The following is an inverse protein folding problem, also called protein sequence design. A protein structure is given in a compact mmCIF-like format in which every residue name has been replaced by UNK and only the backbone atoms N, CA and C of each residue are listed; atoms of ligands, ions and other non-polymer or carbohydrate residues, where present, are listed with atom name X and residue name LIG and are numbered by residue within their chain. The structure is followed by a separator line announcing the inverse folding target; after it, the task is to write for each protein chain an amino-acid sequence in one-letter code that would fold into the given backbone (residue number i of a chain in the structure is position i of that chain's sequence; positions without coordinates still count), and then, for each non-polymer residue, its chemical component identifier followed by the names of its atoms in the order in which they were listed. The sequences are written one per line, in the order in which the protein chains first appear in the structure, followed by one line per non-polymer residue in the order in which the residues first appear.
data_IF_390485018642
#
_entry.id   IF_390485018642
#
_cell.length_a   1.000
_cell.length_b   1.000
_cell.length_c   1.000
_cell.angle_alpha   90.00
_cell.angle_beta   90.00
_cell.angle_gamma   90.00
#
_symmetry.space_group_name_H-M   'P 1'
#
loop_
_entity.id
_entity.type
_entity.pdbx_description
1 polymer ?
#
# COMPACT_ATOMS: atom_id res chain seq x y z
N UNK A 1 -25.50 -12.78 -52.86
CA UNK A 1 -23.60 -12.93 -51.72
C UNK A 1 -22.99 -11.46 -52.49
N UNK A 2 -22.69 -11.38 -53.69
CA UNK A 2 -21.55 -10.38 -54.27
C UNK A 2 -21.99 -9.38 -53.99
N UNK A 3 -23.32 -8.71 -53.50
CA UNK A 3 -23.33 -7.38 -53.48
C UNK A 3 -22.78 -6.68 -52.26
N UNK A 4 -23.02 -7.74 -50.97
CA UNK A 4 -22.59 -7.55 -49.63
C UNK A 4 -21.43 -7.44 -49.29
N UNK A 5 -20.40 -8.46 -50.46
CA UNK A 5 -18.94 -8.00 -50.62
C UNK A 5 -18.54 -7.13 -50.78
N UNK A 6 -19.01 -6.38 -51.96
CA UNK A 6 -18.68 -4.87 -52.85
C UNK A 6 -18.99 -3.81 -51.51
N UNK A 7 -20.39 -3.85 -50.74
CA UNK A 7 -20.32 -2.47 -49.27
C UNK A 7 -19.08 -3.10 -48.61
N UNK A 8 -18.74 -4.01 -47.96
CA UNK A 8 -18.18 -4.04 -46.62
C UNK A 8 -16.34 -3.74 -47.32
N UNK A 9 -16.13 -3.75 -48.85
CA UNK A 9 -14.48 -3.19 -48.71
C UNK A 9 -14.88 -2.19 -48.85
N UNK A 10 -16.14 -1.05 -49.18
CA UNK A 10 -16.20 0.07 -49.50
C UNK A 10 -15.32 1.07 -47.98
N UNK A 11 -16.76 0.13 -47.24
CA UNK A 11 -16.41 0.40 -45.81
C UNK A 11 -15.16 0.90 -45.08
N UNK A 12 -14.70 -0.61 -45.44
CA UNK A 12 -12.97 -0.70 -44.51
C UNK A 12 -12.31 0.29 -45.12
N UNK A 13 -12.49 0.69 -46.84
CA UNK A 13 -11.63 1.61 -47.78
C UNK A 13 -11.69 3.34 -46.63
N UNK A 14 -12.87 3.54 -46.52
CA UNK A 14 -13.36 5.05 -45.91
C UNK A 14 -12.67 5.00 -44.65
N UNK A 15 -12.67 3.97 -44.10
CA UNK A 15 -12.37 4.08 -42.34
C UNK A 15 -10.70 3.94 -42.31
N UNK A 16 -10.06 3.01 -43.25
CA UNK A 16 -8.11 3.52 -43.51
C UNK A 16 -8.20 5.10 -43.46
N UNK A 17 -8.75 5.73 -44.63
CA UNK A 17 -8.42 6.85 -45.37
C UNK A 17 -8.59 7.74 -44.06
N UNK A 18 -9.49 7.63 -43.36
CA UNK A 18 -10.30 8.32 -41.83
C UNK A 18 -8.76 8.28 -40.77
N UNK A 19 -8.18 7.17 -40.97
CA UNK A 19 -7.02 6.77 -39.47
C UNK A 19 -5.90 7.79 -40.47
N UNK A 20 -5.83 7.64 -41.43
CA UNK A 20 -4.48 8.26 -42.32
C UNK A 20 -4.64 9.53 -42.14
N UNK A 21 -5.82 10.24 -42.50
CA UNK A 21 -6.08 11.84 -42.08
C UNK A 21 -5.41 12.29 -40.57
N UNK A 22 -5.92 11.32 -39.94
CA UNK A 22 -5.58 11.72 -38.07
C UNK A 22 -4.52 11.63 -38.15
N UNK A 23 -3.55 10.57 -38.51
CA UNK A 23 -2.49 10.04 -38.48
C UNK A 23 -1.68 11.41 -38.61
N UNK A 24 -1.55 11.95 -39.69
CA UNK A 24 -1.02 13.00 -41.05
C UNK A 24 -1.56 14.16 -40.09
N UNK A 25 -2.35 15.02 -39.85
CA UNK A 25 -2.84 16.18 -39.28
C UNK A 25 -2.13 16.34 -37.57
N UNK A 26 -1.77 15.25 -36.85
CA UNK A 26 -1.50 14.96 -35.52
C UNK A 26 0.39 15.12 -35.92
N UNK A 27 0.89 14.68 -36.75
CA UNK A 27 2.21 15.25 -37.53
C UNK A 27 2.34 16.33 -37.71
N UNK A 28 1.64 17.40 -38.72
CA UNK A 28 1.41 18.69 -39.12
C UNK A 28 1.76 19.61 -37.52
N UNK A 29 0.68 19.06 -36.61
CA UNK A 29 0.88 20.08 -35.57
C UNK A 29 2.38 20.20 -34.66
N UNK A 30 2.80 18.88 -34.77
CA UNK A 30 4.37 18.87 -33.91
C UNK A 30 5.28 19.52 -34.88
N UNK A 31 5.73 19.32 -36.08
CA UNK A 31 6.11 20.30 -37.09
C UNK A 31 6.28 21.66 -37.15
N UNK A 32 5.39 22.33 -36.22
CA UNK A 32 5.20 23.56 -36.52
C UNK A 32 6.00 24.28 -35.71
N UNK A 33 5.73 24.02 -34.07
CA UNK A 33 6.07 23.94 -32.85
C UNK A 33 7.68 24.30 -33.03
N UNK A 34 8.59 23.68 -33.89
CA UNK A 34 9.83 23.82 -33.91
C UNK A 34 10.51 24.67 -34.67
N UNK A 35 9.95 24.93 -35.41
CA UNK A 35 10.66 25.85 -36.63
C UNK A 35 10.09 27.66 -36.10
N UNK A 36 9.61 28.22 -34.89
CA UNK A 36 9.64 29.18 -34.54
C UNK A 36 10.36 29.84 -33.78
N UNK A 37 10.88 29.14 -32.74
CA UNK A 37 11.45 29.87 -31.61
C UNK A 37 13.15 30.14 -31.77
N UNK A 38 12.60 32.12 -31.73
CA UNK A 38 13.88 32.63 -31.12
C UNK A 38 15.09 32.04 -30.30
N UNK A 39 16.42 31.69 -30.69
CA UNK A 39 17.32 31.04 -30.11
C UNK A 39 17.69 31.53 -28.86
N UNK A 40 17.51 33.32 -28.89
CA UNK A 40 17.99 34.16 -27.81
C UNK A 40 17.99 33.42 -26.66
N UNK A 41 17.56 32.24 -26.03
CA UNK A 41 17.44 32.26 -24.47
C UNK A 41 17.66 30.91 -24.16
N UNK A 42 17.91 29.71 -25.01
CA UNK A 42 18.53 28.31 -24.69
C UNK A 42 19.65 27.73 -24.09
N UNK A 43 20.52 29.13 -24.01
CA UNK A 43 21.48 28.61 -22.91
C UNK A 43 21.15 29.04 -21.53
N UNK A 44 20.32 30.05 -21.43
CA UNK A 44 20.22 30.78 -19.79
C UNK A 44 18.87 29.62 -19.41
N UNK A 45 18.09 29.29 -19.97
CA UNK A 45 17.41 28.40 -19.75
C UNK A 45 17.85 26.71 -19.18
N UNK A 46 18.87 26.38 -20.32
CA UNK A 46 18.94 25.39 -19.72
C UNK A 46 20.19 25.31 -18.43
N UNK A 47 20.85 26.23 -18.39
CA UNK A 47 21.56 26.42 -16.95
C UNK A 47 20.96 27.12 -15.43
N UNK A 48 19.59 27.42 -16.18
CA UNK A 48 18.72 27.68 -14.57
C UNK A 48 18.03 26.32 -14.45
N UNK A 49 17.31 25.40 -15.61
CA UNK A 49 16.76 24.27 -15.23
C UNK A 49 18.00 22.79 -15.12
N UNK A 50 19.12 23.51 -15.09
CA UNK A 50 20.32 22.07 -14.77
C UNK A 50 20.29 22.32 -13.26
N UNK A 51 19.98 23.65 -12.84
CA UNK A 51 20.39 24.13 -11.63
C UNK A 51 19.12 23.86 -10.82
N UNK A 52 18.01 23.64 -10.94
CA UNK A 52 16.37 23.83 -10.41
C UNK A 52 16.99 22.48 -9.73
N UNK A 53 16.85 22.29 -8.88
CA UNK A 53 17.11 21.34 -8.02
C UNK A 53 15.05 20.86 -7.04
N UNK A 54 14.27 20.47 -7.77
CA UNK A 54 12.67 20.70 -7.45
C UNK A 54 12.84 20.13 -6.13
N UNK A 55 13.67 19.32 -5.41
CA UNK A 55 13.26 18.74 -3.93
C UNK A 55 14.07 19.95 -3.00
N UNK A 56 13.97 20.59 -3.12
CA UNK A 56 14.49 22.37 -2.26
C UNK A 56 13.47 23.21 -2.26
N UNK A 57 12.58 23.20 -3.43
CA UNK A 57 11.50 24.09 -3.42
C UNK A 57 10.55 23.97 -2.13
N UNK A 58 9.91 25.43 -1.69
CA UNK A 58 9.16 25.49 -0.73
C UNK A 58 7.33 25.90 -1.45
N UNK A 59 6.63 25.07 -1.09
CA UNK A 59 5.75 24.91 -1.53
C UNK A 59 4.24 25.29 -0.80
N UNK A 60 4.08 26.35 -1.47
CA UNK A 60 2.84 27.29 -0.73
C UNK A 60 1.25 27.13 -1.17
N UNK A 61 0.72 25.92 -1.73
CA UNK A 61 -0.07 25.22 -1.75
C UNK A 61 -0.27 23.59 -0.93
N UNK A 62 -2.33 23.69 -1.01
CA UNK A 62 -2.20 22.16 -0.24
C UNK A 62 -2.29 22.56 1.30
N UNK A 63 -2.86 21.56 1.90
CA UNK A 63 -3.10 21.30 2.89
C UNK A 63 -2.75 20.37 4.03
N UNK A 64 -1.46 20.45 5.29
CA UNK A 64 -0.63 19.54 5.36
C UNK A 64 -1.62 19.10 7.36
N UNK A 65 -1.69 18.53 7.56
CA UNK A 65 -2.63 18.04 9.26
C UNK A 65 -1.02 17.00 9.54
N UNK A 66 -0.66 16.94 10.53
CA UNK A 66 0.02 16.33 11.45
C UNK A 66 -0.29 16.07 12.94
N UNK A 67 -0.54 14.66 12.99
CA UNK A 67 -1.57 14.19 14.38
C UNK A 67 -2.49 15.60 14.70
N UNK A 68 -3.40 15.57 13.19
CA UNK A 68 -4.83 16.60 13.91
C UNK A 68 -4.61 18.06 13.64
N UNK A 69 -2.96 18.57 13.74
CA UNK A 69 -2.22 19.78 13.75
C UNK A 69 -2.42 20.44 12.66
N UNK A 70 -2.67 21.54 12.10
CA UNK A 70 -2.23 22.19 10.40
C UNK A 70 -1.35 22.87 10.73
N UNK A 71 -0.64 22.54 9.73
CA UNK A 71 0.96 23.33 9.61
C UNK A 71 0.44 24.09 8.15
N UNK A 72 1.37 25.14 8.72
CA UNK A 72 1.01 25.91 7.83
C UNK A 72 2.62 26.10 6.73
N UNK A 73 1.90 26.69 5.29
CA UNK A 73 2.82 26.66 4.09
C UNK A 73 3.61 28.07 4.71
N UNK A 74 4.96 28.69 4.03
CA UNK A 74 5.59 27.49 3.05
C UNK A 74 6.08 25.48 3.65
N UNK A 75 5.88 24.78 2.73
CA UNK A 75 5.86 23.40 3.48
C UNK A 75 7.46 23.53 2.83
N UNK A 76 8.32 22.78 3.21
CA UNK A 76 9.69 21.89 3.11
C UNK A 76 9.45 20.55 2.94
N UNK A 77 9.29 19.83 2.06
CA UNK A 77 9.11 18.72 2.15
C UNK A 77 10.27 18.02 1.90
N UNK A 78 11.11 17.04 2.70
CA UNK A 78 12.49 16.29 3.00
C UNK A 78 12.66 15.31 2.92
N UNK A 79 13.78 14.53 2.22
CA UNK A 79 14.17 13.46 2.24
C UNK A 79 15.57 13.35 3.14
N UNK A 80 15.26 12.63 4.65
CA UNK A 80 16.63 12.63 4.96
C UNK A 80 16.84 11.27 5.41
N UNK A 81 17.65 10.71 4.39
CA UNK A 81 18.29 9.04 4.53
C UNK A 81 16.69 7.88 4.56
N UNK A 82 16.03 7.28 5.82
CA UNK A 82 15.35 6.31 5.32
C UNK A 82 14.05 7.35 6.09
N UNK A 83 14.17 8.59 6.43
CA UNK A 83 12.63 9.34 6.59
C UNK A 83 12.20 10.27 5.81
N UNK A 84 11.30 10.86 5.52
CA UNK A 84 10.40 12.12 5.11
C UNK A 84 10.04 12.89 6.02
N UNK A 85 10.48 14.16 5.80
CA UNK A 85 10.11 15.31 6.78
C UNK A 85 9.46 16.48 6.17
N UNK A 86 8.55 17.02 6.93
CA UNK A 86 7.31 18.22 6.68
C UNK A 86 8.06 19.65 7.14
N UNK A 87 8.52 20.66 7.16
CA UNK A 87 8.73 21.83 8.32
C UNK A 87 9.70 21.01 9.59
N UNK A 88 10.91 20.55 8.88
CA UNK A 88 10.98 19.65 10.47
C UNK A 88 11.08 18.64 11.22
N UNK A 89 9.78 18.58 10.77
CA UNK A 89 9.01 17.44 11.40
C UNK A 89 9.14 16.17 10.53
N UNK A 90 9.09 14.62 11.44
CA UNK A 90 9.68 13.73 11.01
C UNK A 90 8.01 12.88 10.83
N UNK A 91 7.52 12.72 9.21
CA UNK A 91 5.86 12.33 9.23
C UNK A 91 6.29 10.67 8.62
N UNK A 92 7.21 10.08 8.16
CA UNK A 92 7.36 8.99 7.75
C UNK A 92 9.00 8.53 8.29
N UNK A 93 9.46 7.49 8.43
CA UNK A 93 10.02 6.31 8.56
C UNK A 93 10.27 5.39 8.16
N UNK A 94 11.02 5.10 7.39
CA UNK A 94 11.07 3.79 6.39
C UNK A 94 11.96 2.81 7.61
N UNK A 95 11.51 1.61 7.82
CA UNK A 95 12.58 0.80 8.73
C UNK A 95 12.77 -0.46 8.09
N UNK A 96 13.18 -1.57 8.17
CA UNK A 96 13.73 -2.84 8.41
C UNK A 96 12.22 -3.06 9.24
N UNK A 97 10.98 -4.19 9.01
CA UNK A 97 10.53 -4.70 9.76
C UNK A 97 11.18 -5.44 10.84
N UNK A 98 10.77 -5.80 11.57
CA UNK A 98 11.25 -6.32 13.02
C UNK A 98 10.41 -7.89 13.19
N UNK A 99 10.55 -8.85 13.06
CA UNK A 99 9.95 -9.80 13.47
C UNK A 99 9.27 -9.86 14.90
N UNK A 100 8.14 -9.78 15.53
CA UNK A 100 7.96 -10.12 16.52
C UNK A 100 8.21 -11.09 17.52
N UNK A 101 8.86 -12.45 16.60
CA UNK A 101 9.03 -13.51 16.71
C UNK A 101 10.81 -13.82 17.16
N UNK A 102 10.86 -14.72 17.74
CA UNK A 102 12.58 -15.07 18.06
C UNK A 102 12.69 -16.16 17.60
N UNK A 103 12.71 -16.84 16.22
CA UNK A 103 12.69 -18.61 16.62
C UNK A 103 13.96 -19.65 16.69
N UNK A 104 14.61 -19.45 17.82
CA UNK A 104 15.76 -20.21 18.05
C UNK A 104 15.68 -21.84 17.45
N UNK A 105 14.27 -22.28 17.55
CA UNK A 105 14.33 -24.17 16.90
C UNK A 105 12.93 -23.75 16.47
N UNK A 106 13.06 -25.02 15.61
CA UNK A 106 11.11 -25.44 14.71
C UNK A 106 10.30 -25.74 15.98
N UNK A 107 9.38 -24.70 16.16
CA UNK A 107 8.49 -25.43 17.38
C UNK A 107 7.94 -26.91 17.38
N UNK A 108 7.64 -27.79 18.16
CA UNK A 108 7.88 -28.96 18.50
C UNK A 108 6.17 -28.61 18.38
N UNK A 109 5.19 -29.80 17.73
CA UNK A 109 4.30 -29.79 17.58
C UNK A 109 3.19 -30.63 18.74
N UNK A 110 2.25 -30.38 19.22
CA UNK A 110 1.87 -30.77 20.33
C UNK A 110 0.79 -31.92 19.96
N UNK A 111 1.26 -33.06 19.25
CA UNK A 111 0.53 -34.19 18.47
C UNK A 111 -0.60 -34.92 19.71
N UNK A 112 -0.23 -34.80 20.94
CA UNK A 112 -1.16 -35.40 21.76
C UNK A 112 -2.66 -34.63 21.61
N UNK A 113 -2.60 -33.48 21.50
CA UNK A 113 -3.97 -32.74 21.37
C UNK A 113 -4.76 -33.30 20.38
N UNK A 114 -4.43 -33.66 19.50
CA UNK A 114 -5.36 -34.23 18.10
C UNK A 114 -5.35 -35.85 18.18
N UNK A 115 -6.48 -35.96 17.79
CA UNK A 115 -6.97 -37.71 17.54
C UNK A 115 -8.06 -37.67 15.97
N UNK A 116 -8.06 -38.84 15.75
CA UNK A 116 -8.33 -38.61 14.41
C UNK A 116 -9.67 -38.33 13.98
N UNK A 117 -10.38 -38.24 15.32
CA UNK A 117 -11.82 -37.78 14.88
C UNK A 117 -12.23 -36.12 15.14
N UNK A 118 -10.86 -35.69 16.00
CA UNK A 118 -11.19 -34.06 15.93
C UNK A 118 -11.20 -33.37 14.79
N UNK A 119 -12.19 -32.07 14.81
CA UNK A 119 -12.41 -31.23 13.75
C UNK A 119 -11.00 -30.55 13.03
N UNK A 120 -10.72 -30.01 12.14
CA UNK A 120 -9.82 -29.29 11.43
C UNK A 120 -9.66 -28.18 12.35
N UNK A 121 -10.86 -27.60 12.94
CA UNK A 121 -11.13 -26.22 13.69
C UNK A 121 -10.27 -26.52 14.80
N UNK A 122 -9.65 -27.40 15.71
CA UNK A 122 -9.43 -27.90 16.75
C UNK A 122 -7.76 -27.28 16.87
N UNK A 123 -7.01 -27.71 15.68
CA UNK A 123 -5.57 -27.65 15.57
C UNK A 123 -5.25 -25.39 16.11
N UNK A 124 -6.94 -24.68 15.29
CA UNK A 124 -6.37 -23.52 15.79
C UNK A 124 -6.67 -23.18 17.12
N UNK A 125 -7.35 -23.76 17.82
CA UNK A 125 -7.40 -23.43 19.66
C UNK A 125 -6.12 -24.06 20.21
N UNK A 126 -5.00 -24.91 19.22
CA UNK A 126 -4.13 -24.86 20.27
C UNK A 126 -3.16 -23.83 20.60
N UNK A 127 -2.95 -23.52 21.64
CA UNK A 127 -2.03 -22.20 22.20
C UNK A 127 -0.10 -22.62 21.81
N UNK A 128 0.79 -21.64 22.04
CA UNK A 128 1.69 -22.09 21.93
C UNK A 128 2.32 -21.83 23.33
N UNK A 129 3.31 -22.36 23.80
CA UNK A 129 3.86 -22.54 24.83
C UNK A 129 4.40 -21.21 25.23
N UNK A 130 5.22 -20.79 24.16
CA UNK A 130 6.09 -19.45 24.69
C UNK A 130 5.79 -18.15 23.33
N UNK A 131 4.61 -18.24 23.06
CA UNK A 131 4.61 -17.25 22.18
C UNK A 131 2.80 -16.85 22.22
N UNK A 132 2.13 -15.54 21.83
CA UNK A 132 1.01 -15.85 21.70
C UNK A 132 0.66 -15.82 20.65
N UNK A 133 -0.59 -16.61 20.32
CA UNK A 133 -1.23 -17.43 19.34
C UNK A 133 -1.44 -18.65 19.08
N UNK A 134 -2.41 -19.14 18.16
CA UNK A 134 -2.47 -20.56 18.12
C UNK A 134 -0.79 -20.92 17.79
N UNK A 135 -0.88 -22.26 17.84
CA UNK A 135 0.14 -22.99 17.55
C UNK A 135 0.58 -23.35 15.82
N UNK A 136 -0.29 -23.25 15.28
CA UNK A 136 -0.57 -23.35 13.83
C UNK A 136 0.04 -22.46 13.06
N UNK A 137 -0.27 -20.85 13.58
CA UNK A 137 0.33 -19.52 13.11
C UNK A 137 1.53 -19.70 13.55
N UNK A 138 2.08 -20.04 14.82
CA UNK A 138 3.88 -19.82 15.21
C UNK A 138 4.54 -20.87 14.22
N UNK A 139 4.29 -21.75 14.24
CA UNK A 139 4.75 -22.52 13.40
C UNK A 139 5.18 -22.40 11.46
N UNK A 140 4.13 -21.84 10.84
CA UNK A 140 4.14 -21.28 10.11
C UNK A 140 4.99 -19.60 9.62
N UNK A 141 4.81 -18.82 10.57
CA UNK A 141 5.73 -17.87 10.48
C UNK A 141 6.51 -18.79 10.61
N UNK A 142 7.55 -19.26 11.49
CA UNK A 142 8.56 -19.94 11.66
C UNK A 142 8.93 -20.13 10.69
N UNK A 143 8.41 -21.22 9.54
CA UNK A 143 8.74 -21.75 8.04
C UNK A 143 8.97 -20.51 7.19
N UNK A 144 8.51 -19.44 7.43
CA UNK A 144 8.09 -18.37 6.39
C UNK A 144 9.34 -17.54 6.69
N UNK A 145 9.57 -17.33 7.80
CA UNK A 145 10.67 -16.34 8.47
C UNK A 145 12.49 -17.33 8.13
N UNK A 146 12.43 -18.50 7.77
CA UNK A 146 13.71 -19.40 7.92
C UNK A 146 14.03 -20.18 6.79
N UNK A 147 12.49 -20.35 5.52
CA UNK A 147 13.11 -20.63 4.34
C UNK A 147 12.89 -19.86 3.27
N UNK A 148 13.05 -19.98 1.79
CA UNK A 148 12.17 -19.37 1.05
C UNK A 148 10.61 -19.54 0.71
N UNK A 149 10.17 -18.92 -0.04
CA UNK A 149 8.63 -18.93 0.50
C UNK A 149 8.25 -20.49 -0.16
N UNK A 150 8.67 -20.88 -1.54
CA UNK A 150 8.25 -22.58 -1.67
C UNK A 150 8.39 -23.24 -0.70
N UNK A 151 9.81 -23.61 -0.44
CA UNK A 151 9.57 -24.11 0.52
C UNK A 151 9.26 -24.36 1.94
N UNK A 152 8.83 -23.02 1.85
CA UNK A 152 8.02 -22.70 3.83
C UNK A 152 6.49 -23.32 3.27
N UNK A 153 6.23 -23.09 2.03
CA UNK A 153 4.44 -23.93 1.58
C UNK A 153 4.50 -24.80 1.51
N UNK A 154 5.44 -25.97 1.33
CA UNK A 154 5.77 -27.60 1.02
C UNK A 154 5.76 -28.06 2.51
N UNK A 155 6.58 -27.46 3.34
CA UNK A 155 7.09 -27.34 4.42
C UNK A 155 5.69 -27.11 5.69
N UNK A 156 4.66 -26.16 5.53
CA UNK A 156 3.97 -26.28 6.10
C UNK A 156 2.19 -27.22 5.65
N UNK A 157 2.39 -27.19 4.10
CA UNK A 157 1.82 -28.50 3.44
C UNK A 157 1.76 -29.77 4.53
N UNK A 158 3.25 -30.18 4.84
CA UNK A 158 3.68 -31.69 4.94
C UNK A 158 3.51 -31.04 6.29
N UNK A 159 3.43 -29.94 7.35
CA UNK A 159 2.94 -30.23 8.65
C UNK A 159 1.55 -30.28 8.78
N UNK A 160 0.98 -29.86 8.33
CA UNK A 160 -0.84 -30.16 8.09
C UNK A 160 -0.73 -31.32 7.92
N UNK A 161 -0.11 -32.12 6.70
CA UNK A 161 -0.52 -33.79 5.88
C UNK A 161 -0.37 -34.47 7.43
N UNK A 162 0.55 -34.58 8.23
CA UNK A 162 0.97 -34.98 9.25
C UNK A 162 0.16 -35.34 10.63
N UNK A 163 -0.92 -33.73 10.55
CA UNK A 163 -1.75 -34.07 11.22
C UNK A 163 -2.43 -35.53 12.00
N UNK A 164 -3.07 -35.73 12.94
CA UNK A 164 -3.82 -37.13 13.46
C UNK A 164 -5.28 -37.09 12.58
N UNK A 165 -5.58 -36.01 12.55
CA UNK A 165 -7.47 -35.45 12.28
C UNK A 165 -7.25 -35.62 10.45
N UNK A 166 -5.87 -35.49 9.95
CA UNK A 166 -5.59 -35.15 8.42
C UNK A 166 -5.97 -36.35 7.54
N UNK A 167 -6.57 -36.21 6.71
CA UNK A 167 -6.42 -37.69 5.72
C UNK A 167 -5.91 -37.49 4.49
N UNK A 168 -5.98 -36.40 3.55
CA UNK A 168 -5.21 -35.62 2.50
C UNK A 168 -5.19 -34.10 2.50
N UNK A 169 -4.44 -34.09 1.56
CA UNK A 169 -3.96 -32.76 1.51
C UNK A 169 -3.77 -32.48 -0.56
N UNK A 170 -4.37 -31.47 -0.98
CA UNK A 170 -4.57 -31.54 -2.39
C UNK A 170 -4.36 -30.22 -2.67
N UNK A 171 -3.35 -30.50 -3.67
CA UNK A 171 -2.86 -28.61 -3.91
C UNK A 171 -4.58 -28.40 -4.98
N UNK A 172 -4.57 -26.94 -4.73
CA UNK A 172 -6.03 -26.56 -5.98
C UNK A 172 -5.93 -25.65 -7.35
N UNK A 173 -5.81 -26.14 -8.00
CA UNK A 173 -5.75 -25.42 -9.44
C UNK A 173 -3.89 -25.26 -9.81
N UNK A 174 -3.74 -26.49 -9.32
CA UNK A 174 -2.42 -26.63 -9.38
C UNK A 174 -0.96 -25.54 -8.50
N UNK A 175 -1.67 -24.43 -7.92
CA UNK A 175 -0.92 -23.67 -6.96
C UNK A 175 -0.48 -24.76 -5.91
N UNK A 176 0.81 -23.65 -5.76
CA UNK A 176 1.62 -24.13 -4.35
C UNK A 176 1.48 -24.18 -3.32
N UNK A 177 0.35 -22.77 -3.16
CA UNK A 177 0.21 -21.56 -1.98
C UNK A 177 -1.17 -22.03 -1.57
N UNK A 178 -2.06 -22.65 -1.89
CA UNK A 178 -3.54 -23.38 -1.78
C UNK A 178 -4.02 -24.40 -2.39
N UNK A 179 -4.46 -25.04 -1.00
CA UNK A 179 -4.17 -26.63 -0.67
C UNK A 179 -5.91 -26.99 -0.28
N UNK A 180 -6.33 -27.88 -0.49
CA UNK A 180 -7.91 -28.84 0.35
C UNK A 180 -7.31 -30.06 1.06
N UNK A 181 -7.68 -29.14 2.69
CA UNK A 181 -7.31 -29.86 3.47
C UNK A 181 -8.59 -30.85 4.14
N UNK A 182 -8.33 -32.27 3.56
CA UNK A 182 -9.41 -33.20 4.36
C UNK A 182 -8.88 -34.28 5.09
N UNK A 183 -10.43 -34.11 6.11
CA UNK A 183 -10.08 -35.01 7.58
C UNK A 183 -10.43 -36.28 7.63
N UNK A 184 -10.44 -37.16 8.42
CA UNK A 184 -11.06 -38.39 8.53
C UNK A 184 -12.71 -38.44 8.98
N UNK A 185 -12.89 -37.78 9.47
CA UNK A 185 -14.57 -37.33 9.96
C UNK A 185 -15.37 -36.53 8.45
N UNK A 186 -14.50 -36.42 7.41
CA UNK A 186 -14.90 -36.16 6.21
C UNK A 186 -15.13 -34.50 6.05
N UNK A 187 -14.49 -33.57 7.44
CA UNK A 187 -14.83 -32.41 6.83
C UNK A 187 -13.73 -32.21 6.22
N UNK A 188 -13.80 -30.64 4.88
CA UNK A 188 -12.19 -30.55 4.09
C UNK A 188 -12.55 -29.13 4.08
N UNK A 189 -11.90 -28.52 3.99
CA UNK A 189 -11.20 -26.70 3.81
C UNK A 189 -10.00 -26.41 2.96
N UNK A 190 -10.41 -25.29 2.50
CA UNK A 190 -9.72 -25.11 0.95
C UNK A 190 -8.54 -24.03 2.24
N UNK A 191 -7.41 -24.06 2.16
CA UNK A 191 -6.20 -23.22 2.64
C UNK A 191 -5.73 -22.58 1.61
N UNK A 192 -5.01 -21.01 2.09
CA UNK A 192 -4.33 -20.43 0.90
C UNK A 192 -3.67 -19.74 2.28
N UNK A 193 -2.00 -20.26 2.25
CA UNK A 193 -1.37 -19.35 2.47
C UNK A 193 -0.72 -17.91 1.68
N UNK A 194 -1.42 -17.59 0.61
CA UNK A 194 -1.38 -15.94 -0.27
C UNK A 194 -2.99 -15.87 0.57
N UNK A 195 -2.58 -14.49 0.29
CA UNK A 195 -1.42 -13.18 0.37
C UNK A 195 -0.89 -13.20 1.46
N UNK A 196 -0.89 -13.56 2.82
CA UNK A 196 -0.74 -13.30 3.76
C UNK A 196 0.57 -13.90 4.09
N UNK A 197 0.53 -15.22 3.73
CA UNK A 197 2.07 -15.79 3.74
C UNK A 197 3.34 -15.38 2.50
N UNK A 198 3.14 -14.93 1.33
CA UNK A 198 3.52 -14.12 0.18
C UNK A 198 4.36 -13.19 0.99
N UNK A 199 3.17 -12.15 1.94
CA UNK A 199 3.74 -10.77 2.41
C UNK A 199 4.76 -10.61 3.61
N UNK A 200 4.31 -11.64 4.41
CA UNK A 200 5.41 -12.53 5.56
C UNK A 200 7.10 -12.88 5.41
N UNK A 201 7.14 -13.60 4.18
CA UNK A 201 8.01 -14.08 3.90
C UNK A 201 9.15 -13.10 2.90
N UNK A 202 8.61 -12.16 2.52
CA UNK A 202 9.06 -11.12 1.48
C UNK A 202 9.84 -9.92 3.32
N UNK A 203 8.85 -10.03 3.67
CA UNK A 203 9.04 -9.25 5.43
C UNK A 203 10.39 -9.64 5.59
N UNK A 204 9.91 -10.99 6.43
CA UNK A 204 11.04 -11.50 7.48
C UNK A 204 11.95 -12.64 6.92
N UNK A 205 11.71 -13.39 6.06
CA UNK A 205 11.97 -14.64 4.87
C UNK A 205 13.54 -14.55 5.09
N UNK A 206 14.29 -15.40 4.32
CA UNK A 206 15.88 -15.02 3.50
C UNK A 206 15.72 -14.22 2.48
N UNK A 207 14.71 -13.80 1.74
CA UNK A 207 14.98 -12.74 0.86
C UNK A 207 14.81 -11.60 1.27
N UNK A 208 14.37 -11.05 2.28
CA UNK A 208 14.05 -9.91 3.63
C UNK A 208 15.18 -9.22 2.85
N UNK A 209 16.33 -9.17 2.74
CA UNK A 209 17.20 -8.29 2.71
C UNK A 209 17.57 -7.82 1.59
N UNK A 210 16.65 -8.25 0.56
CA UNK A 210 16.53 -7.48 -0.60
C UNK A 210 16.17 -6.70 -0.51
N UNK A 211 14.78 -6.99 -0.61
CA UNK A 211 13.43 -6.21 -0.31
C UNK A 211 13.88 -4.51 0.12
N UNK A 212 14.08 -5.08 1.76
CA UNK A 212 14.16 -3.88 2.69
C UNK A 212 15.71 -3.73 2.69
N UNK A 213 16.40 -3.71 1.74
CA UNK A 213 17.75 -2.99 1.93
C UNK A 213 17.92 -1.62 2.12
N UNK A 214 18.86 -0.91 2.67
CA UNK A 214 19.34 0.27 3.00
C UNK A 214 18.64 0.84 1.86
N UNK A 215 19.43 0.69 0.71
CA UNK A 215 18.92 1.45 -0.65
C UNK A 215 17.47 1.58 -1.40
N UNK A 216 17.40 0.39 -0.98
CA UNK A 216 15.31 0.42 -1.61
C UNK A 216 15.00 1.13 -0.48
N UNK A 217 15.21 0.96 0.75
CA UNK A 217 14.51 1.98 2.04
C UNK A 217 14.22 3.69 1.73
N UNK A 218 15.67 3.65 1.28
CA UNK A 218 16.09 5.18 0.62
C UNK A 218 15.14 5.59 -0.49
N UNK A 219 15.74 4.46 -1.22
CA UNK A 219 14.77 4.94 -2.53
C UNK A 219 13.07 5.20 -2.40
N UNK A 220 12.53 4.70 -1.45
CA UNK A 220 11.34 4.25 -1.36
C UNK A 220 10.48 5.70 -0.33
N UNK A 221 11.58 6.03 0.43
CA UNK A 221 11.60 7.76 1.07
C UNK A 221 11.88 8.44 0.04
N UNK A 222 12.62 8.60 -0.43
CA UNK A 222 12.26 9.43 -1.98
C UNK A 222 11.27 9.35 -2.94
N UNK A 223 10.47 8.43 -3.06
CA UNK A 223 8.92 8.08 -3.70
C UNK A 223 8.48 9.02 -3.17
N UNK A 224 7.95 8.29 -1.57
CA UNK A 224 7.20 8.96 -0.92
C UNK A 224 6.91 10.62 -0.75
N UNK A 225 8.56 11.42 -0.27
CA UNK A 225 8.56 12.63 -0.62
C UNK A 225 8.34 13.44 -1.59
N UNK A 226 8.42 12.97 -3.10
CA UNK A 226 8.37 13.05 -4.10
C UNK A 226 6.73 13.14 -4.23
N UNK A 227 6.18 12.81 -3.95
CA UNK A 227 4.28 12.05 -4.11
C UNK A 227 3.66 13.16 -3.38
N UNK A 228 4.43 13.20 -2.04
CA UNK A 228 3.99 14.19 -1.08
C UNK A 228 4.02 15.44 -1.91
N UNK A 229 4.82 16.18 -1.81
CA UNK A 229 4.97 17.10 -3.14
C UNK A 229 4.06 17.62 -4.07
N UNK A 230 3.89 16.38 -5.18
CA UNK A 230 3.17 16.59 -6.08
C UNK A 230 1.58 16.63 -5.82
N UNK A 231 1.13 16.23 -4.22
CA UNK A 231 -0.20 16.02 -3.60
C UNK A 231 -0.25 17.44 -2.99
N UNK A 232 0.90 18.32 -2.85
CA UNK A 232 0.74 19.80 -2.10
C UNK A 232 0.51 20.65 -3.52
N UNK A 233 1.45 20.44 -4.68
CA UNK A 233 1.62 20.95 -5.54
C UNK A 233 0.27 21.43 -6.29
N UNK A 234 -0.59 20.17 -6.25
CA UNK A 234 -2.44 20.04 -6.92
C UNK A 234 -2.92 20.20 -5.88
N UNK A 235 -2.69 20.90 -4.71
CA UNK A 235 -3.78 21.73 -4.06
C UNK A 235 -4.04 20.80 -3.05
N UNK A 236 -3.42 19.61 -2.87
CA UNK A 236 -4.33 18.46 -2.28
C UNK A 236 -4.63 18.73 -0.20
N UNK A 237 -5.49 18.34 0.18
CA UNK A 237 -5.13 17.68 1.91
C UNK A 237 -4.16 16.91 2.25
N UNK A 238 -3.92 16.67 2.80
CA UNK A 238 -2.61 15.25 3.11
C UNK A 238 -2.94 15.28 4.81
N UNK A 239 -3.11 14.24 5.13
CA UNK A 239 -3.42 14.12 6.78
C UNK A 239 -2.26 13.40 6.84
N UNK A 240 -1.53 13.10 8.04
CA UNK A 240 -0.32 11.90 8.94
C UNK A 240 -0.41 12.24 10.56
N UNK A 241 -0.14 10.54 10.74
CA UNK A 241 -0.88 10.34 11.74
C UNK A 241 0.67 9.54 12.27
N UNK A 242 1.43 10.71 12.96
CA UNK A 242 2.91 10.27 12.91
C UNK A 242 2.82 8.82 14.35
N UNK A 243 3.10 8.23 14.14
CA UNK A 243 2.56 6.91 15.21
C UNK A 243 3.80 6.22 15.55
N UNK A 244 4.62 6.29 17.10
CA UNK A 244 5.71 6.18 17.21
C UNK A 244 6.31 4.63 17.11
N UNK A 245 5.47 3.96 16.73
CA UNK A 245 5.63 2.44 16.46
C UNK A 245 5.07 1.80 15.34
N UNK A 246 4.26 2.44 14.35
CA UNK A 246 3.92 2.27 12.90
C UNK A 246 5.23 3.09 11.82
N UNK A 247 6.10 2.69 11.68
CA UNK A 247 7.48 3.33 10.96
C UNK A 247 7.50 2.52 9.58
N UNK A 248 6.29 2.40 8.75
CA UNK A 248 6.49 1.59 7.89
C UNK A 248 5.45 1.99 6.50
N UNK A 249 4.03 2.63 7.18
CA UNK A 249 3.80 3.32 6.55
C UNK A 249 3.42 4.74 7.05
N UNK A 250 3.17 5.55 6.00
CA UNK A 250 2.24 7.02 6.74
C UNK A 250 0.72 6.55 6.66
N UNK A 251 0.04 6.58 7.65
CA UNK A 251 -1.34 6.39 7.80
C UNK A 251 -1.58 7.98 7.48
N UNK A 252 -1.27 8.26 6.07
CA UNK A 252 -1.73 9.34 4.92
C UNK A 252 -2.87 9.01 4.71
N UNK A 253 -3.95 10.09 4.45
CA UNK A 253 -5.29 10.30 3.32
C UNK A 253 -4.58 10.86 3.07
N UNK A 254 -5.16 11.03 1.48
CA UNK A 254 -5.47 12.13 0.76
C UNK A 254 -6.70 12.25 0.33
N UNK A 255 -7.14 13.82 0.56
CA UNK A 255 -8.32 14.41 -0.04
C UNK A 255 -8.19 15.37 -0.65
N UNK A 256 -9.06 15.19 -1.71
CA UNK A 256 -9.23 16.75 -2.78
C UNK A 256 -10.07 18.12 -2.01
N UNK A 257 -9.25 19.05 -2.80
CA UNK A 257 -9.83 20.58 -2.01
C UNK A 257 -11.81 20.45 -1.95
N UNK A 258 -12.23 19.74 -3.26
CA UNK A 258 -13.51 19.94 -3.28
C UNK A 258 -14.14 19.41 -1.72
N UNK A 259 -13.44 18.47 -1.55
CA UNK A 259 -14.07 17.84 -0.19
C UNK A 259 -13.10 18.02 1.25
N UNK A 260 -12.45 18.87 1.43
CA UNK A 260 -11.76 19.38 2.29
C UNK A 260 -12.77 20.37 2.96
N UNK A 261 -13.04 21.49 2.80
CA UNK A 261 -14.23 22.20 3.13
C UNK A 261 -15.67 21.38 4.27
N UNK A 262 -15.89 20.39 2.93
CA UNK A 262 -16.72 19.44 4.46
C UNK A 262 -16.40 18.76 5.22
N UNK A 263 -15.19 18.75 5.28
CA UNK A 263 -14.13 17.40 5.97
C UNK A 263 -14.12 18.47 7.09
N UNK A 264 -14.08 20.09 7.04
CA UNK A 264 -13.17 20.99 8.10
C UNK A 264 -14.31 21.18 8.91
N UNK A 265 -15.88 21.84 8.11
CA UNK A 265 -16.95 21.88 8.46
C UNK A 265 -17.30 20.81 9.61
N UNK A 266 -17.40 19.39 9.38
CA UNK A 266 -17.39 18.47 9.68
C UNK A 266 -16.65 17.98 11.24
N UNK A 267 -15.36 18.23 11.04
CA UNK A 267 -14.84 18.65 12.07
C UNK A 267 -15.15 19.86 13.32
N UNK A 268 -15.29 20.78 12.96
CA UNK A 268 -15.49 21.94 13.88
C UNK A 268 -16.94 21.93 14.31
N UNK A 269 -17.60 21.51 13.40
CA UNK A 269 -19.20 21.22 13.92
C UNK A 269 -19.31 21.08 15.31
N UNK A 270 -20.53 21.69 16.29
CA UNK A 270 -20.78 21.32 17.79
C UNK A 270 -21.36 19.68 17.65
N UNK A 271 -21.93 18.87 16.43
CA UNK A 271 -22.29 17.91 16.60
C UNK A 271 -21.77 16.78 17.41
N UNK A 272 -22.29 15.49 17.85
CA UNK A 272 -21.61 14.36 18.38
C UNK A 272 -20.60 13.68 17.84
N UNK A 273 -19.89 12.69 17.97
CA UNK A 273 -18.86 12.43 17.89
C UNK A 273 -19.07 11.13 16.64
N UNK A 274 -20.19 10.57 17.28
CA UNK A 274 -20.44 9.24 16.20
C UNK A 274 -21.31 10.07 14.98
N UNK A 275 -21.42 10.97 15.17
CA UNK A 275 -22.53 11.92 14.10
C UNK A 275 -21.21 12.27 13.01
N UNK A 276 -20.12 13.02 13.61
CA UNK A 276 -19.14 13.18 12.48
C UNK A 276 -18.45 12.10 12.44
N UNK A 277 -18.49 11.11 12.84
CA UNK A 277 -18.07 9.54 12.29
C UNK A 277 -18.67 9.18 10.99
N UNK A 278 -19.59 9.19 11.37
CA UNK A 278 -20.71 8.51 10.13
C UNK A 278 -20.59 9.40 8.67
N UNK A 279 -20.56 11.03 9.06
CA UNK A 279 -20.48 11.57 8.07
C UNK A 279 -19.40 11.63 7.17
N UNK A 280 -18.26 11.57 7.79
CA UNK A 280 -16.87 11.21 7.26
C UNK A 280 -16.49 9.74 6.62
N UNK A 281 -17.65 8.73 7.19
CA UNK A 281 -16.72 7.29 6.72
C UNK A 281 -17.28 7.52 4.64
N UNK A 282 -18.20 8.22 4.45
CA UNK A 282 -18.34 8.49 2.62
C UNK A 282 -17.11 9.21 2.33
N UNK A 283 -16.20 9.95 3.06
CA UNK A 283 -14.99 10.45 2.36
C UNK A 283 -13.49 9.88 3.07
N UNK A 284 -13.33 9.16 3.77
CA UNK A 284 -12.24 8.18 4.30
C UNK A 284 -12.41 6.74 4.49
N UNK A 285 -13.90 6.23 3.96
CA UNK A 285 -13.59 4.59 4.07
C UNK A 285 -12.91 3.60 4.85
N UNK A 286 -12.24 4.56 6.17
CA UNK A 286 -11.68 4.23 6.99
C UNK A 286 -11.77 4.22 8.68
N UNK A 287 -12.32 3.48 8.93
CA UNK A 287 -12.78 3.69 11.00
C UNK A 287 -11.61 4.02 11.66
N UNK A 288 -10.28 3.26 11.43
CA UNK A 288 -9.53 3.51 12.44
C UNK A 288 -8.73 4.56 12.48
N UNK A 289 -8.90 5.04 10.97
CA UNK A 289 -8.39 6.70 10.87
C UNK A 289 -9.39 7.55 11.13
N UNK A 290 -10.25 7.62 10.88
CA UNK A 290 -11.25 8.40 11.47
C UNK A 290 -11.82 8.67 12.84
N UNK A 291 -11.58 7.49 13.67
CA UNK A 291 -10.99 7.71 15.17
C UNK A 291 -10.42 8.19 15.21
N UNK A 292 -8.97 8.12 14.73
CA UNK A 292 -7.81 8.99 15.47
C UNK A 292 -8.06 10.38 14.77
N UNK A 293 -8.60 10.64 13.64
CA UNK A 293 -8.42 12.31 13.44
C UNK A 293 -9.68 13.11 14.39
N UNK A 294 -10.63 12.48 14.48
CA UNK A 294 -11.79 13.08 15.68
C UNK A 294 -11.31 13.48 16.98
N UNK A 295 -9.98 12.49 17.40
CA UNK A 295 -9.50 12.33 19.02
C UNK A 295 -8.37 13.38 18.80
N UNK A 296 -7.83 13.38 17.79
CA UNK A 296 -6.41 14.17 17.50
C UNK A 296 -6.85 15.53 17.41
N UNK A 297 -7.63 15.75 16.74
CA UNK A 297 -8.52 17.27 16.18
C UNK A 297 -9.23 18.16 17.95
N UNK A 298 -9.26 17.01 18.74
CA UNK A 298 -10.11 17.49 19.67
C UNK A 298 -8.38 17.77 20.95
N UNK A 299 -7.90 17.72 20.72
CA UNK A 299 -6.77 17.50 21.34
C UNK A 299 -6.76 18.95 21.02
N UNK A 300 -6.21 19.65 19.79
CA UNK A 300 -6.14 20.99 19.35
C UNK A 300 -6.70 22.08 19.86
N UNK A 301 -6.14 23.00 19.42
CA UNK A 301 -7.12 24.55 20.59
C UNK A 301 -7.61 24.45 18.54
N UNK A 302 -8.74 24.82 18.68
CA UNK A 302 -9.63 25.20 17.47
C UNK A 302 -9.09 25.75 16.66
N UNK A 303 -8.22 25.63 15.42
CA UNK A 303 -7.79 26.60 14.43
C UNK A 303 -8.40 27.27 13.87
N UNK A 304 -8.26 28.65 13.55
CA UNK A 304 -8.77 29.58 12.40
C UNK A 304 -8.75 29.05 11.07
N UNK A 305 -9.02 28.62 10.33
CA UNK A 305 -8.40 28.01 8.93
C UNK A 305 -9.35 29.04 8.44
N UNK A 306 -8.91 29.56 7.45
CA UNK A 306 -9.70 30.52 6.12
C UNK A 306 -9.46 29.83 4.94
N UNK A 307 -10.50 28.93 4.24
CA UNK A 307 -10.59 28.28 3.06
C UNK A 307 -10.95 29.10 2.18
#
# INVERSE_FOLDING_TARGET
MRKVRKMLRMRATIFILFILILIFSFSISYAQDDVYYKSNNKQKKEKEEKDFNPQKRKINSGYVFIDGKYVEPPYEVEQRGMAVIINGTKIIKMQMPKSSYNFKKCPRMPTETLNKNSELSEIFKIKHPDYEGAYIYVIEKYYLEKYPYSIACDSIKRLYANLPNVKSIENQNNREDTFTMSSYNGESRVYSLSPYGKRHSIAYGPESKEYYSKKRLISSAKGEAQSIREKLEQNKMVFFFVDKDLVNRANSYTINQDKSRQVYEILQSDIEDNKKFDSLDDIFSNKEFLKKLIREYQKTEKPNLIF
#
